data_IF_973567472256
#
_entry.id   IF_973567472256
#
_cell.length_a   1.000
_cell.length_b   1.000
_cell.length_c   1.000
_cell.angle_alpha   90.00
_cell.angle_beta   90.00
_cell.angle_gamma   90.00
#
_symmetry.space_group_name_H-M   'P 1'
#
loop_
_entity.id
_entity.type
_entity.pdbx_description
1 polymer ?
#
# COMPACT_ATOMS: atom_id res chain seq x y z
N UNK A 1 25.83 28.18 -17.95
CA UNK A 1 24.81 27.53 -16.75
C UNK A 1 23.81 27.97 -16.88
N UNK A 2 22.79 27.35 -17.04
CA UNK A 2 21.41 28.26 -16.78
C UNK A 2 20.73 27.29 -15.30
N UNK A 3 20.29 28.82 -14.98
CA UNK A 3 20.21 28.55 -13.09
C UNK A 3 18.49 28.38 -13.30
N UNK A 4 17.95 27.04 -12.81
CA UNK A 4 17.14 26.53 -12.36
C UNK A 4 15.95 27.52 -11.23
N UNK A 5 15.29 28.06 -12.15
CA UNK A 5 14.34 29.34 -11.31
C UNK A 5 14.02 28.80 -9.90
N UNK A 6 13.88 29.61 -8.81
CA UNK A 6 13.40 29.38 -7.52
C UNK A 6 12.20 28.85 -8.05
N UNK A 7 11.59 27.91 -7.32
CA UNK A 7 10.10 27.00 -7.12
C UNK A 7 9.33 27.76 -6.63
N UNK A 8 9.18 29.22 -6.28
CA UNK A 8 8.59 29.99 -5.54
C UNK A 8 6.84 30.56 -6.39
N UNK A 9 6.81 30.13 -7.26
CA UNK A 9 5.97 30.64 -8.54
C UNK A 9 5.27 29.49 -8.86
N UNK A 10 5.29 28.16 -8.41
CA UNK A 10 4.04 27.39 -8.66
C UNK A 10 2.62 27.36 -7.86
N UNK A 11 1.81 28.30 -9.11
CA UNK A 11 0.54 28.30 -8.59
C UNK A 11 -0.14 26.43 -9.11
N UNK A 12 -0.81 25.74 -8.09
CA UNK A 12 -1.07 24.43 -8.65
C UNK A 12 -2.29 24.62 -9.43
N UNK A 13 -1.54 23.94 -10.91
CA UNK A 13 -2.94 23.82 -11.77
C UNK A 13 -3.86 23.30 -11.95
N UNK A 14 -4.93 24.04 -11.66
CA UNK A 14 -6.20 23.25 -11.57
C UNK A 14 -6.49 22.36 -12.61
N UNK A 15 -5.82 21.38 -13.14
CA UNK A 15 -5.46 20.63 -14.07
C UNK A 15 -5.85 19.32 -13.18
N UNK A 16 -6.72 18.63 -13.07
CA UNK A 16 -7.47 17.52 -12.22
C UNK A 16 -7.22 16.31 -13.35
N UNK A 17 -5.54 15.85 -13.11
CA UNK A 17 -5.34 14.12 -13.49
C UNK A 17 -6.10 13.30 -13.63
N UNK A 18 -7.33 13.54 -13.00
CA UNK A 18 -8.12 12.11 -12.27
C UNK A 18 -9.58 12.62 -12.80
N UNK A 19 -10.41 11.93 -13.68
CA UNK A 19 -11.76 11.97 -14.10
C UNK A 19 -12.74 12.20 -12.56
N UNK A 20 -13.57 13.77 -13.04
CA UNK A 20 -14.18 13.82 -11.72
C UNK A 20 -15.29 12.67 -11.71
N UNK A 21 -15.01 12.81 -9.96
CA UNK A 21 -15.93 11.53 -9.25
C UNK A 21 -15.27 10.69 -9.10
N UNK A 22 -14.02 10.25 -8.98
CA UNK A 22 -13.45 9.15 -8.81
C UNK A 22 -12.78 9.18 -7.63
N UNK A 23 -12.58 8.87 -6.57
CA UNK A 23 -11.87 9.29 -5.31
C UNK A 23 -10.16 8.96 -5.53
N UNK A 24 -9.54 9.53 -5.11
CA UNK A 24 -7.77 9.59 -5.43
C UNK A 24 -7.20 9.44 -3.63
N UNK A 25 -5.81 9.59 -3.92
CA UNK A 25 -5.50 9.63 -2.58
C UNK A 25 -4.09 10.49 -2.83
N UNK A 26 -3.90 11.76 -2.09
CA UNK A 26 -2.68 12.46 -2.19
C UNK A 26 -1.57 11.94 -1.62
N UNK A 27 -0.47 11.84 -2.54
CA UNK A 27 0.79 11.48 -1.74
C UNK A 27 1.65 12.64 -1.90
N UNK A 28 2.42 13.23 -0.75
CA UNK A 28 3.37 14.31 -0.73
C UNK A 28 4.54 14.07 -1.55
N UNK A 29 5.74 14.45 -2.36
CA UNK A 29 6.41 14.12 -2.64
C UNK A 29 7.60 13.92 -1.85
N UNK A 30 7.71 14.56 -0.61
CA UNK A 30 8.10 14.55 0.39
C UNK A 30 8.34 12.51 1.26
N UNK A 31 7.07 12.52 1.12
CA UNK A 31 6.54 10.96 1.46
C UNK A 31 7.41 9.90 0.50
N UNK A 32 6.98 10.34 -0.83
CA UNK A 32 7.35 9.45 -1.73
C UNK A 32 9.47 9.51 -1.82
N UNK A 33 9.77 9.97 -1.79
CA UNK A 33 11.59 9.91 -1.61
C UNK A 33 11.65 9.72 -0.34
N UNK A 34 11.41 9.67 0.46
CA UNK A 34 11.10 9.70 1.76
C UNK A 34 12.14 8.03 2.39
N UNK A 35 12.87 7.68 3.13
CA UNK A 35 13.60 6.51 3.17
C UNK A 35 12.72 5.58 3.95
N UNK A 36 11.40 6.11 4.66
CA UNK A 36 10.82 4.86 4.71
C UNK A 36 9.68 4.48 3.95
N UNK A 37 9.37 5.29 2.78
CA UNK A 37 8.98 4.34 1.38
C UNK A 37 9.95 3.74 0.60
N UNK A 38 11.06 4.18 0.22
CA UNK A 38 12.10 3.54 -0.20
C UNK A 38 12.39 2.54 0.27
N UNK A 39 12.37 2.13 1.64
CA UNK A 39 12.88 1.02 2.25
C UNK A 39 12.00 -0.20 2.44
N UNK A 40 10.73 -0.33 1.78
CA UNK A 40 9.52 -1.33 2.04
C UNK A 40 9.96 -2.27 1.17
N UNK A 41 9.37 -3.28 1.24
CA UNK A 41 9.12 -4.63 0.59
C UNK A 41 8.04 -3.98 -0.34
N UNK A 42 8.16 -5.45 -1.65
CA UNK A 42 7.10 -5.29 -2.06
C UNK A 42 5.95 -5.77 -1.61
N UNK A 43 5.76 -6.43 -0.66
CA UNK A 43 4.70 -6.81 -0.28
C UNK A 43 3.76 -5.63 0.69
N UNK A 44 5.05 -4.64 1.19
CA UNK A 44 4.09 -3.65 1.74
C UNK A 44 3.94 -2.82 1.29
N UNK A 45 4.24 -2.50 -0.41
CA UNK A 45 3.76 -1.65 -1.21
C UNK A 45 2.53 -2.07 -1.52
N UNK A 46 2.19 -3.39 -1.45
CA UNK A 46 1.07 -3.62 -1.54
C UNK A 46 -0.27 -3.54 -0.64
N UNK A 47 0.41 -3.89 0.01
CA UNK A 47 -0.32 -3.49 1.43
C UNK A 47 -0.84 -2.59 1.46
N UNK A 48 0.08 -1.26 1.41
CA UNK A 48 -0.11 0.19 1.28
C UNK A 48 -1.32 0.52 0.64
N UNK A 49 -0.77 -0.07 -0.59
CA UNK A 49 -2.29 0.33 -1.42
C UNK A 49 -3.56 -0.24 -1.27
N UNK A 50 -4.03 -1.40 -1.17
CA UNK A 50 -4.69 -1.66 -0.35
C UNK A 50 -5.10 -0.66 0.91
N UNK A 51 -4.83 -0.47 1.65
CA UNK A 51 -5.21 0.35 2.75
C UNK A 51 -5.66 1.49 2.14
N UNK A 52 -4.85 2.40 1.37
CA UNK A 52 -5.77 3.32 0.52
C UNK A 52 -6.63 3.72 -0.69
N UNK A 53 -6.65 2.00 -0.76
CA UNK A 53 -8.17 1.99 -1.69
C UNK A 53 -9.14 1.81 -0.73
N UNK A 54 -8.80 0.90 0.39
CA UNK A 54 -9.99 1.13 2.02
C UNK A 54 -10.41 2.42 1.87
N UNK A 55 -9.33 3.65 2.36
CA UNK A 55 -9.27 4.59 2.70
C UNK A 55 -10.43 5.53 1.09
N UNK A 56 -9.97 4.84 -0.01
CA UNK A 56 -10.67 5.77 -1.14
C UNK A 56 -11.97 5.15 -1.06
N UNK A 57 -12.53 4.24 -0.77
CA UNK A 57 -13.73 3.45 -0.79
C UNK A 57 -15.11 4.56 0.45
N UNK A 58 -14.22 4.69 1.61
CA UNK A 58 -14.90 5.29 2.27
C UNK A 58 -15.05 6.69 2.32
N UNK A 59 -14.70 7.81 0.84
CA UNK A 59 -14.91 8.82 0.56
C UNK A 59 -13.48 9.48 1.60
N UNK A 60 -12.49 8.72 1.80
CA UNK A 60 -11.32 9.64 2.71
C UNK A 60 -11.86 9.65 3.58
N UNK A 61 -12.69 9.39 4.57
CA UNK A 61 -13.34 9.83 5.89
C UNK A 61 -13.36 8.86 7.22
N UNK A 62 -12.72 7.80 6.55
CA UNK A 62 -12.72 6.36 7.75
C UNK A 62 -11.33 6.32 8.09
N UNK A 63 -10.35 7.21 7.81
CA UNK A 63 -8.81 6.91 8.34
C UNK A 63 -8.25 6.69 10.28
N UNK A 64 -8.50 5.91 10.48
CA UNK A 64 -8.30 5.37 12.09
C UNK A 64 -9.44 4.03 12.28
N UNK A 65 -10.52 3.83 11.37
CA UNK A 65 -11.32 3.21 11.19
C UNK A 65 -11.26 2.19 9.85
N UNK A 66 -9.92 1.95 9.70
CA UNK A 66 -9.91 1.39 7.91
C UNK A 66 -10.03 -0.29 8.47
N UNK A 67 -11.12 -1.40 7.93
CA UNK A 67 -10.76 -2.48 8.31
C UNK A 67 -10.29 -2.96 7.40
N UNK A 68 -8.98 -4.03 7.50
CA UNK A 68 -9.23 -4.49 5.92
C UNK A 68 -8.38 -6.18 6.55
N UNK A 69 -9.49 -7.52 6.02
CA UNK A 69 -8.76 -8.56 6.17
C UNK A 69 -7.88 -9.31 5.49
N UNK A 70 -7.07 -10.42 6.03
CA UNK A 70 -5.98 -11.13 5.89
C UNK A 70 -6.33 -11.27 4.17
N UNK A 71 -7.94 -12.00 3.98
CA UNK A 71 -8.40 -12.56 2.36
C UNK A 71 -8.66 -11.33 1.52
N UNK A 72 -8.77 -10.41 2.25
CA UNK A 72 -8.32 -9.33 1.25
C UNK A 72 -6.80 -8.95 0.76
N UNK A 73 -5.94 -9.07 1.92
CA UNK A 73 -5.02 -8.68 1.72
C UNK A 73 -4.10 -10.34 0.42
N UNK A 74 -4.60 -11.22 0.83
CA UNK A 74 -4.19 -12.22 -0.01
C UNK A 74 -5.00 -12.20 -1.58
N UNK A 75 -5.98 -11.86 -1.89
CA UNK A 75 -6.10 -11.12 -2.85
C UNK A 75 -5.43 -9.99 -3.08
N UNK A 76 -4.62 -9.22 -2.99
CA UNK A 76 -3.77 -8.47 -3.97
C UNK A 76 -2.05 -9.33 -3.07
N UNK A 77 -1.98 -10.27 -3.50
CA UNK A 77 -0.85 -11.02 -3.97
C UNK A 77 0.28 -11.27 -2.29
N UNK A 78 -0.14 -11.15 -0.97
CA UNK A 78 0.23 -10.79 -0.39
C UNK A 78 -0.09 -12.58 0.31
N UNK A 79 1.29 -13.20 0.56
CA UNK A 79 1.16 -14.67 1.38
C UNK A 79 0.73 -14.24 2.45
N UNK A 80 -0.36 -15.43 2.88
CA UNK A 80 -0.79 -15.12 4.16
C UNK A 80 0.12 -15.10 5.18
N UNK A 81 0.88 -16.15 5.10
CA UNK A 81 1.92 -16.43 6.31
C UNK A 81 3.12 -14.88 6.23
N UNK A 82 3.11 -13.90 5.29
CA UNK A 82 3.81 -12.84 5.39
C UNK A 82 2.71 -11.22 5.89
N UNK A 83 1.48 -11.64 5.89
CA UNK A 83 0.81 -10.44 6.65
C UNK A 83 1.29 -9.35 7.88
N UNK A 84 1.26 -10.45 8.52
CA UNK A 84 1.77 -9.71 9.96
C UNK A 84 3.18 -9.22 9.92
N UNK A 85 4.14 -9.79 9.31
CA UNK A 85 5.34 -9.18 9.77
C UNK A 85 5.57 -8.34 8.28
N UNK A 86 4.33 -8.29 7.35
CA UNK A 86 4.29 -7.30 6.73
C UNK A 86 3.72 -5.59 6.87
N UNK A 87 2.29 -6.07 7.77
CA UNK A 87 2.22 -4.51 8.72
C UNK A 87 3.23 -4.28 10.17
N UNK A 88 3.85 -5.02 10.51
CA UNK A 88 5.32 -4.83 11.41
C UNK A 88 6.18 -3.61 10.56
N UNK A 89 6.07 -4.24 9.16
CA UNK A 89 7.05 -3.16 8.82
C UNK A 89 6.64 -2.44 8.25
N UNK A 90 5.39 -1.88 7.70
CA UNK A 90 4.71 -0.36 8.02
C UNK A 90 4.69 0.00 8.99
N UNK A 91 4.19 -0.34 10.08
CA UNK A 91 4.56 0.02 10.98
C UNK A 91 5.42 0.37 12.05
N UNK A 92 6.87 -0.01 11.59
CA UNK A 92 8.07 -0.14 12.20
C UNK A 92 8.15 1.46 11.03
N UNK A 93 7.94 1.44 9.94
CA UNK A 93 8.15 2.53 8.71
C UNK A 93 7.68 3.67 9.05
N UNK A 94 6.67 3.62 10.00
CA UNK A 94 6.03 4.93 10.48
C UNK A 94 4.82 5.46 9.18
N UNK A 95 4.38 4.24 8.79
CA UNK A 95 3.20 4.96 7.91
C UNK A 95 1.55 4.23 8.28
N UNK A 96 2.12 3.26 9.12
CA UNK A 96 0.99 2.60 9.66
C UNK A 96 0.85 2.65 10.92
N UNK A 97 -0.77 3.07 11.56
CA UNK A 97 -1.07 2.53 13.06
C UNK A 97 -2.17 1.65 13.52
N UNK A 98 -1.57 0.51 13.82
CA UNK A 98 -2.97 -0.15 14.29
C UNK A 98 -3.25 -0.02 15.59
N UNK A 99 -4.42 0.93 15.11
CA UNK A 99 -5.47 1.41 16.67
C UNK A 99 -6.00 0.37 17.42
N UNK A 100 -6.57 -0.80 17.35
CA UNK A 100 -7.11 -1.61 17.64
C UNK A 100 -6.65 -3.16 16.75
N UNK A 101 -6.16 -4.05 18.08
CA UNK A 101 -6.04 -5.28 17.38
C UNK A 101 -7.38 -5.97 17.73
N UNK A 102 -7.91 -6.49 16.36
CA UNK A 102 -8.77 -7.47 16.62
C UNK A 102 -8.31 -9.22 17.22
N UNK A 103 -8.95 -9.46 17.54
CA UNK A 103 -9.14 -11.01 18.12
C UNK A 103 -10.48 -11.53 17.73
N UNK A 104 -10.54 -13.23 17.64
CA UNK A 104 -10.76 -14.31 16.94
C UNK A 104 -11.40 -15.15 18.01
N UNK A 105 -11.61 -14.26 19.20
CA UNK A 105 -12.81 -15.58 20.23
C UNK A 105 -14.01 -15.37 20.07
N UNK A 106 -14.44 -16.25 20.33
CA UNK A 106 -16.03 -16.69 20.56
C UNK A 106 -17.12 -16.10 19.75
N UNK A 107 -17.19 -16.31 18.31
CA UNK A 107 -18.41 -15.90 17.32
C UNK A 107 -18.10 -14.52 17.04
N UNK A 108 -18.32 -13.69 18.18
CA UNK A 108 -17.99 -11.90 17.65
C UNK A 108 -16.75 -11.21 17.28
N UNK A 109 -15.53 -12.13 16.73
CA UNK A 109 -14.85 -11.43 16.32
C UNK A 109 -14.40 -9.82 15.72
N UNK A 110 -13.71 -8.81 16.87
CA UNK A 110 -13.63 -7.60 16.26
C UNK A 110 -12.40 -7.74 15.38
N UNK A 111 -12.80 -6.46 14.47
CA UNK A 111 -11.64 -6.54 13.34
C UNK A 111 -10.54 -5.74 13.58
N UNK A 112 -9.56 -5.87 13.19
CA UNK A 112 -8.00 -5.04 13.43
C UNK A 112 -8.31 -3.51 13.03
N UNK A 113 -8.60 -2.54 13.30
CA UNK A 113 -8.91 -0.73 12.77
C UNK A 113 -7.07 -0.77 12.75
N UNK A 114 -6.84 0.11 11.72
CA UNK A 114 -5.73 0.65 10.93
C UNK A 114 -5.94 2.33 10.99
N UNK A 115 -4.85 3.27 10.54
CA UNK A 115 -4.68 4.14 10.17
C UNK A 115 -3.55 4.51 9.76
N UNK A 116 -3.63 5.26 8.79
CA UNK A 116 -2.74 6.16 7.27
C UNK A 116 -1.86 7.00 8.23
N UNK A 117 -0.61 7.24 8.93
CA UNK A 117 -0.21 8.26 9.64
C UNK A 117 0.27 9.51 8.57
N UNK A 118 0.16 9.54 7.01
CA UNK A 118 0.10 10.81 6.32
C UNK A 118 -1.11 11.20 5.96
N UNK A 119 -2.39 10.61 6.03
CA UNK A 119 -4.03 11.19 5.66
C UNK A 119 -3.99 11.83 7.21
N UNK A 120 -5.45 12.85 7.05
CA UNK A 120 -5.96 12.95 8.17
C UNK A 120 -6.70 12.24 8.76
N UNK A 121 -6.96 12.03 9.81
CA UNK A 121 -7.40 10.90 10.67
C UNK A 121 -8.93 11.45 11.38
N UNK A 122 -9.96 10.21 11.16
CA UNK A 122 -11.17 10.73 12.11
C UNK A 122 -10.81 10.12 13.67
N UNK A 123 -11.71 11.10 14.59
CA UNK A 123 -11.42 11.00 16.13
C UNK A 123 -13.20 10.49 16.20
N UNK A 124 -13.38 9.68 16.71
CA UNK A 124 -14.66 9.62 17.34
C UNK A 124 -14.73 9.80 18.78
N UNK A 125 -15.23 10.91 19.49
CA UNK A 125 -15.24 10.95 21.03
C UNK A 125 -16.50 10.31 21.46
N UNK A 126 -15.95 9.96 23.19
CA UNK A 126 -17.19 9.19 23.94
C UNK A 126 -18.24 9.97 23.87
N UNK A 127 -18.26 11.72 23.45
CA UNK A 127 -19.04 12.43 24.05
C UNK A 127 -18.78 13.71 23.01
N UNK A 128 -19.68 13.32 21.87
CA UNK A 128 -19.53 14.89 21.04
C UNK A 128 -19.49 14.13 19.35
N UNK A 129 -19.03 15.00 18.39
CA UNK A 129 -19.45 14.96 17.26
C UNK A 129 -18.34 14.38 16.55
N UNK A 130 -17.99 13.80 15.49
CA UNK A 130 -16.68 12.97 15.12
C UNK A 130 -16.29 13.98 14.65
N UNK A 131 -14.78 14.77 14.80
CA UNK A 131 -13.67 15.61 14.64
C UNK A 131 -12.54 14.57 13.45
N UNK A 132 -11.66 15.53 12.88
CA UNK A 132 -10.62 14.89 11.94
C UNK A 132 -9.36 15.67 12.36
N UNK A 133 -8.35 14.97 12.90
CA UNK A 133 -6.84 15.10 13.06
C UNK A 133 -6.03 15.15 12.13
N UNK A 134 -4.97 16.18 12.15
CA UNK A 134 -3.97 16.48 11.23
C UNK A 134 -3.26 15.22 10.88
N UNK A 135 -2.32 14.98 10.19
CA UNK A 135 -1.85 13.59 9.67
C UNK A 135 -0.43 14.12 10.71
N UNK A 136 -0.41 12.30 11.47
CA UNK A 136 0.92 12.57 12.47
C UNK A 136 2.03 12.31 11.65
N UNK A 137 2.70 12.14 10.55
CA UNK A 137 4.06 12.05 9.89
C UNK A 137 4.79 11.23 10.41
N UNK A 138 4.45 10.02 11.31
CA UNK A 138 5.42 9.60 12.19
C UNK A 138 6.83 9.03 11.59
N UNK A 139 6.30 9.11 10.41
CA UNK A 139 7.54 8.42 8.82
C UNK A 139 8.54 9.34 8.79
N UNK A 140 8.53 10.41 9.28
CA UNK A 140 9.47 11.53 9.51
C UNK A 140 10.56 11.13 10.32
N UNK A 141 9.76 10.95 11.33
CA UNK A 141 10.93 10.71 12.61
C UNK A 141 11.98 9.46 12.47
N UNK A 142 11.84 8.45 11.59
CA UNK A 142 12.60 7.45 11.56
C UNK A 142 13.64 7.63 10.82
N UNK A 143 13.62 8.91 9.94
CA UNK A 143 15.18 9.56 9.10
C UNK A 143 16.00 10.11 10.17
N UNK A 144 15.36 10.54 11.15
CA UNK A 144 16.34 11.51 11.91
C UNK A 144 16.95 10.59 13.49
N UNK A 145 16.63 9.66 13.72
CA UNK A 145 17.18 8.56 14.41
C UNK A 145 18.37 7.36 14.14
N UNK A 146 19.74 8.17 14.27
CA UNK A 146 20.55 6.72 13.73
C UNK A 146 20.06 5.49 14.02
N UNK A 147 19.37 5.00 13.53
CA UNK A 147 18.70 3.36 14.66
C UNK A 147 19.63 2.70 14.78
N UNK A 148 20.55 1.75 15.83
CA UNK A 148 20.35 0.76 15.82
C UNK A 148 19.87 -0.26 15.57
N UNK A 149 20.07 -0.93 14.68
CA UNK A 149 19.50 -1.78 13.90
C UNK A 149 19.37 -3.01 14.91
N UNK A 150 18.15 -2.92 15.21
CA UNK A 150 17.77 -4.25 16.00
C UNK A 150 18.20 -5.25 15.00
N UNK A 151 18.65 -6.20 15.69
CA UNK A 151 19.00 -7.42 14.45
C UNK A 151 18.13 -8.53 14.97
N UNK A 152 16.29 -7.81 14.40
CA UNK A 152 15.50 -9.03 14.20
C UNK A 152 15.61 -9.55 12.79
N UNK A 153 16.12 -10.80 12.51
CA UNK A 153 16.12 -11.76 12.01
C UNK A 153 15.19 -11.17 10.73
N UNK A 154 15.90 -10.41 9.98
CA UNK A 154 15.32 -10.09 8.58
C UNK A 154 14.99 -11.30 7.77
N UNK A 155 13.65 -11.48 7.44
CA UNK A 155 13.09 -12.97 6.90
C UNK A 155 13.56 -13.14 5.56
N UNK A 156 14.63 -13.40 5.15
CA UNK A 156 15.21 -13.31 3.88
C UNK A 156 14.24 -13.81 3.61
N UNK A 157 13.31 -13.26 2.27
CA UNK A 157 12.41 -13.58 1.46
C UNK A 157 13.84 -14.20 0.13
N UNK A 158 13.13 -15.74 -0.06
CA UNK A 158 13.84 -16.26 -1.06
C UNK A 158 13.79 -15.06 -2.83
N UNK A 159 14.85 -15.49 -3.02
CA UNK A 159 15.00 -14.62 -4.50
C UNK A 159 14.50 -15.75 -5.42
N UNK A 160 13.30 -15.47 -5.69
CA UNK A 160 12.80 -16.62 -6.70
C UNK A 160 13.38 -15.90 -8.37
N UNK A 161 13.87 -16.82 -8.66
CA UNK A 161 14.95 -17.36 -9.67
C UNK A 161 13.74 -17.00 -10.86
N UNK A 162 14.38 -16.05 -11.79
CA UNK A 162 13.10 -15.97 -13.06
C UNK A 162 12.90 -16.91 -13.62
N UNK A 163 11.90 -17.52 -13.84
CA UNK A 163 10.91 -18.45 -14.76
C UNK A 163 11.42 -18.14 -16.18
N UNK A 164 11.99 -19.06 -16.79
CA UNK A 164 12.33 -19.24 -17.82
C UNK A 164 11.29 -19.60 -18.78
N UNK A 165 10.82 -18.84 -19.48
CA UNK A 165 9.16 -18.86 -20.21
C UNK A 165 9.52 -19.63 -21.83
N UNK A 166 9.62 -21.07 -21.49
CA UNK A 166 10.07 -21.90 -22.83
C UNK A 166 8.69 -21.31 -23.52
N UNK A 167 8.96 -20.43 -24.77
CA UNK A 167 8.13 -20.01 -25.65
C UNK A 167 7.54 -21.77 -26.42
N UNK A 168 6.67 -22.28 -26.43
CA UNK A 168 6.63 -23.34 -27.16
C UNK A 168 5.92 -22.91 -28.51
N UNK A 169 6.91 -23.04 -29.56
CA UNK A 169 7.09 -22.72 -30.91
C UNK A 169 5.61 -24.08 -31.68
N UNK A 170 4.17 -23.21 -31.54
CA UNK A 170 3.40 -23.77 -32.02
C UNK A 170 3.83 -24.37 -33.84
N UNK A 171 4.34 -25.90 -33.96
CA UNK A 171 4.29 -26.68 -35.12
C UNK A 171 3.09 -26.07 -35.82
N UNK A 172 2.56 -25.00 -36.98
CA UNK A 172 1.41 -25.37 -37.44
C UNK A 172 1.72 -26.19 -38.60
N UNK A 173 0.91 -27.25 -38.14
CA UNK A 173 0.98 -28.70 -39.49
C UNK A 173 0.33 -28.02 -40.54
N UNK A 174 0.64 -28.15 -41.95
CA UNK A 174 0.24 -27.60 -43.01
C UNK A 174 -0.29 -29.44 -43.74
N UNK A 175 -1.95 -29.50 -43.39
CA UNK A 175 -2.68 -30.60 -43.94
C UNK A 175 -2.89 -30.37 -45.08
N UNK A 176 -2.63 -31.08 -46.55
CA UNK A 176 -2.89 -30.61 -47.44
C UNK A 176 -3.50 -31.93 -47.98
N UNK A 177 -4.46 -31.73 -48.50
CA UNK A 177 -5.55 -32.28 -49.37
C UNK A 177 -5.36 -33.13 -50.51
N UNK A 178 -5.57 -34.01 -50.36
CA UNK A 178 -5.43 -34.62 -51.90
C UNK A 178 -6.65 -35.23 -52.13
N UNK A 179 -7.51 -34.82 -53.01
CA UNK A 179 -8.43 -34.94 -53.91
C UNK A 179 -7.82 -36.32 -54.99
N UNK A 180 -8.92 -37.53 -54.97
CA UNK A 180 -8.93 -38.55 -55.73
C UNK A 180 -10.61 -39.26 -55.62
N UNK A 181 -11.07 -39.01 -56.37
CA UNK A 181 -11.87 -39.07 -57.75
C UNK A 181 -11.81 -40.51 -57.74
N UNK A 182 -13.28 -41.39 -57.60
CA UNK A 182 -13.91 -41.93 -58.90
C UNK A 182 -15.16 -42.00 -57.74
#
# INVERSE_FOLDING_TARGET
MKKFGDGSNFKPNKVRDVAPGQPFVQRGVKLLESRAMRGLSRYAHSMLLRFEVEHCRHAGKENGYLIVTYDQFVEWGILRKFIKATIDELVNAGLLVVEHKGCAHGGDGQPSLYRLTYLKSKFVPICGSPYYLEPSNDWEKIGTRGGKRSNGSAAQFPRGEPRKISFLSSHVGNRASSHRGN
#
